data_IF_735203472648
#
_entry.id   IF_735203472648
#
_cell.length_a   1.000
_cell.length_b   1.000
_cell.length_c   1.000
_cell.angle_alpha   90.00
_cell.angle_beta   90.00
_cell.angle_gamma   90.00
#
_symmetry.space_group_name_H-M   'P 1'
#
loop_
_entity.id
_entity.type
_entity.pdbx_description
1 polymer ?
#
# COMPACT_ATOMS: atom_id res chain seq x y z
N UNK A 1 18.64 0.31 1.09
CA UNK A 1 18.92 1.73 1.17
C UNK A 1 18.16 2.69 2.77
N UNK A 2 18.56 2.49 3.66
CA UNK A 2 17.54 3.02 4.53
C UNK A 2 17.13 4.25 4.23
N UNK A 3 16.11 4.45 4.72
CA UNK A 3 15.71 6.29 4.74
C UNK A 3 16.65 7.38 5.56
N UNK A 4 17.22 7.74 5.25
CA UNK A 4 18.43 8.69 6.17
C UNK A 4 17.81 9.66 6.35
N UNK A 5 18.54 10.39 7.14
CA UNK A 5 18.00 11.21 7.90
C UNK A 5 17.81 12.58 6.81
N UNK A 6 18.45 12.94 5.53
CA UNK A 6 17.97 13.72 4.37
C UNK A 6 16.70 13.69 3.95
N UNK A 7 16.44 12.26 3.68
CA UNK A 7 15.47 12.03 3.40
C UNK A 7 14.08 12.67 3.94
N UNK A 8 14.01 12.24 5.37
CA UNK A 8 13.07 12.65 6.45
C UNK A 8 12.82 14.33 6.49
N UNK A 9 14.07 14.66 6.60
CA UNK A 9 13.97 16.02 6.54
C UNK A 9 13.54 16.88 5.31
N UNK A 10 13.54 16.32 4.12
CA UNK A 10 13.19 16.79 3.15
C UNK A 10 11.36 16.53 3.47
N UNK A 11 10.86 15.23 3.55
CA UNK A 11 9.63 15.41 3.79
C UNK A 11 9.23 16.11 4.55
N UNK A 12 9.72 16.25 5.44
CA UNK A 12 9.34 17.28 6.79
C UNK A 12 8.83 18.86 6.48
N UNK A 13 9.60 19.34 5.11
CA UNK A 13 9.50 20.37 4.85
C UNK A 13 8.30 20.57 3.82
N UNK A 14 7.92 18.93 3.28
CA UNK A 14 6.63 19.61 2.39
C UNK A 14 4.95 19.76 2.91
N UNK A 15 5.38 19.82 4.60
CA UNK A 15 4.07 19.89 5.57
C UNK A 15 2.68 19.40 4.79
N UNK A 16 3.36 18.03 4.52
CA UNK A 16 2.25 17.10 4.05
C UNK A 16 0.91 16.59 5.07
N UNK A 17 -0.08 16.82 4.36
CA UNK A 17 -1.09 16.42 5.39
C UNK A 17 -1.19 14.83 6.05
N UNK A 18 -0.53 14.21 5.46
CA UNK A 18 -0.14 12.70 5.98
C UNK A 18 1.08 12.39 5.84
N UNK A 19 1.74 11.71 6.89
CA UNK A 19 2.88 10.82 6.65
C UNK A 19 3.25 10.17 5.26
N UNK A 20 4.24 10.22 4.48
CA UNK A 20 4.09 9.19 3.36
C UNK A 20 4.25 8.21 4.50
N UNK A 21 4.35 6.84 3.63
CA UNK A 21 4.30 5.78 4.47
C UNK A 21 5.28 4.68 3.81
N UNK A 22 5.97 3.73 4.52
CA UNK A 22 7.11 3.15 3.98
C UNK A 22 6.52 1.63 4.18
N UNK A 23 6.64 0.81 2.88
CA UNK A 23 6.49 -0.42 3.22
C UNK A 23 7.13 -1.24 2.63
N UNK A 24 7.62 -2.46 3.28
CA UNK A 24 8.27 -3.83 3.34
C UNK A 24 7.46 -5.28 3.52
N UNK A 25 7.86 -5.76 2.15
CA UNK A 25 7.02 -7.13 2.58
C UNK A 25 8.35 -8.16 2.84
N UNK A 26 7.30 -8.93 3.68
CA UNK A 26 8.86 -10.04 4.44
C UNK A 26 7.43 -11.50 3.93
N UNK A 27 8.45 -12.56 4.56
CA UNK A 27 8.06 -14.25 3.82
C UNK A 27 7.27 -14.22 5.36
N UNK A 28 7.72 -13.71 6.77
CA UNK A 28 7.47 -14.04 8.22
C UNK A 28 7.34 -12.56 8.99
N UNK A 29 6.55 -12.30 9.65
CA UNK A 29 6.38 -10.82 10.87
C UNK A 29 7.95 -10.96 11.62
N UNK A 30 8.48 -9.76 11.18
CA UNK A 30 9.40 -9.37 11.57
C UNK A 30 9.56 -9.20 13.41
N UNK A 31 10.64 -9.57 13.66
CA UNK A 31 10.85 -9.14 15.62
C UNK A 31 10.03 -7.96 15.94
N UNK A 32 9.37 -7.89 16.60
CA UNK A 32 9.16 -6.46 17.50
C UNK A 32 8.47 -5.66 16.71
N UNK A 33 7.20 -5.82 15.73
CA UNK A 33 6.36 -5.54 14.68
C UNK A 33 4.82 -6.09 14.91
N UNK A 34 4.12 -5.46 15.36
CA UNK A 34 2.75 -5.82 16.01
C UNK A 34 1.95 -6.40 14.68
N UNK A 35 1.00 -7.20 14.79
CA UNK A 35 -0.15 -7.42 13.67
C UNK A 35 -0.99 -6.07 14.12
N UNK A 36 -1.45 -5.38 12.88
CA UNK A 36 -2.38 -4.18 12.81
C UNK A 36 -3.67 -5.26 12.99
N UNK A 37 -4.46 -4.43 14.22
CA UNK A 37 -5.88 -4.84 14.92
C UNK A 37 -7.18 -4.01 14.07
N UNK A 38 -7.01 -5.06 13.45
CA UNK A 38 -8.55 -4.77 12.36
C UNK A 38 -8.30 -5.15 10.85
N UNK A 39 -9.18 -4.69 9.62
CA UNK A 39 -9.31 -5.10 8.65
C UNK A 39 -9.27 -3.74 7.85
N UNK A 40 -9.54 -3.65 6.57
CA UNK A 40 -10.03 -2.96 5.64
C UNK A 40 -9.22 -3.21 4.40
N UNK A 41 -10.01 -2.50 3.41
CA UNK A 41 -8.80 -1.99 2.42
C UNK A 41 -7.59 -1.99 2.00
N UNK A 42 -6.66 -1.76 1.05
CA UNK A 42 -5.10 -1.77 1.01
C UNK A 42 -4.84 -0.02 1.23
N UNK A 43 -5.89 0.17 0.79
CA UNK A 43 -5.69 1.80 0.82
C UNK A 43 -6.22 2.73 1.98
N UNK A 44 -6.95 1.65 2.65
CA UNK A 44 -7.49 2.26 4.53
C UNK A 44 -6.62 1.68 5.15
N UNK A 45 -5.87 0.93 5.00
CA UNK A 45 -4.46 -0.15 5.91
C UNK A 45 -3.21 1.35 5.36
N UNK A 46 -2.99 1.67 4.33
CA UNK A 46 -2.08 2.78 4.15
C UNK A 46 -2.29 4.09 5.00
N UNK A 47 -3.35 4.82 4.82
CA UNK A 47 -4.23 5.52 5.28
C UNK A 47 -3.77 5.75 6.81
N UNK A 48 -4.04 4.31 7.51
CA UNK A 48 -3.94 3.85 9.11
C UNK A 48 -2.65 3.88 9.26
N UNK A 49 -1.80 3.99 8.47
CA UNK A 49 0.00 3.62 9.24
C UNK A 49 0.34 5.47 8.76
N UNK A 50 -0.03 6.35 7.53
CA UNK A 50 -0.18 7.38 7.28
C UNK A 50 -0.39 8.09 8.67
N UNK A 51 -1.38 7.87 9.31
CA UNK A 51 -1.84 9.16 10.74
C UNK A 51 -1.12 8.27 11.96
N UNK A 52 -0.67 6.85 11.97
CA UNK A 52 0.13 6.12 13.16
C UNK A 52 1.51 6.90 13.21
N UNK A 53 1.86 6.31 14.61
CA UNK A 53 3.21 6.66 15.41
C UNK A 53 3.93 5.38 15.60
N UNK A 54 3.46 4.38 14.86
CA UNK A 54 4.37 3.38 14.95
C UNK A 54 4.29 2.41 13.20
N UNK A 55 5.45 1.14 13.45
CA UNK A 55 5.11 0.22 12.59
C UNK A 55 4.32 -0.81 12.88
N UNK A 56 3.36 -1.40 12.01
CA UNK A 56 2.57 -2.57 12.27
C UNK A 56 2.81 -3.55 10.75
N UNK A 57 2.48 -4.54 10.81
CA UNK A 57 2.63 -5.47 9.69
C UNK A 57 1.19 -5.90 9.40
N UNK A 58 0.39 -6.18 7.88
CA UNK A 58 -0.71 -6.43 7.76
C UNK A 58 -0.32 -8.12 7.14
N UNK A 59 -1.46 -9.02 7.24
CA UNK A 59 -1.39 -10.09 6.41
C UNK A 59 -3.02 -10.51 5.59
N UNK A 60 -2.95 -11.31 5.13
CA UNK A 60 -4.30 -11.40 4.10
C UNK A 60 -5.50 -11.62 4.97
N UNK A 61 -5.77 -11.75 6.21
CA UNK A 61 -6.96 -11.59 7.10
C UNK A 61 -7.15 -10.14 6.89
N UNK A 62 -6.32 -9.47 7.04
CA UNK A 62 -6.30 -7.51 7.04
C UNK A 62 -7.30 -7.06 6.24
N UNK A 63 -6.76 -7.99 4.81
CA UNK A 63 -7.27 -7.16 3.46
C UNK A 63 -8.26 -7.09 3.04
N UNK A 64 -9.35 -6.24 3.40
CA UNK A 64 -10.62 -7.03 2.62
C UNK A 64 -10.90 -6.80 1.12
N UNK A 65 -9.85 -6.33 0.25
CA UNK A 65 -10.36 -5.66 -0.83
C UNK A 65 -9.47 -6.62 -2.34
N UNK A 66 -9.58 -6.03 -3.24
CA UNK A 66 -8.50 -7.21 -4.07
C UNK A 66 -6.79 -6.84 -3.92
N UNK A 67 -6.18 -6.14 -3.01
CA UNK A 67 -5.21 -5.86 -2.69
C UNK A 67 -4.59 -6.94 -2.37
N UNK A 68 -5.10 -7.68 -1.44
CA UNK A 68 -4.51 -9.41 -1.16
C UNK A 68 -4.19 -10.33 -2.02
N UNK A 69 -4.95 -9.99 -3.43
CA UNK A 69 -4.56 -10.80 -4.82
C UNK A 69 -3.30 -9.99 -5.77
N UNK A 70 -3.54 -8.52 -5.39
CA UNK A 70 -2.55 -7.61 -6.49
C UNK A 70 -0.82 -7.99 -5.73
N UNK A 71 -1.16 -7.90 -4.05
CA UNK A 71 0.26 -8.20 -3.36
C UNK A 71 0.63 -9.88 -3.81
N UNK A 72 -0.56 -10.42 -4.33
CA UNK A 72 0.39 -12.16 -4.20
C UNK A 72 0.16 -13.16 -2.91
N UNK A 73 -0.29 -12.53 -1.81
CA UNK A 73 -0.89 -12.86 -0.47
C UNK A 73 -1.75 -13.92 -0.53
N UNK A 74 -2.94 -14.19 -1.85
CA UNK A 74 -3.48 -15.33 -1.88
C UNK A 74 -3.98 -15.16 -3.77
N UNK A 75 -4.33 -16.26 -4.12
CA UNK A 75 -4.62 -16.54 -5.58
C UNK A 75 -6.03 -15.56 -5.98
N UNK A 76 -5.87 -14.86 -7.08
CA UNK A 76 -7.13 -15.05 -7.52
C UNK A 76 -8.03 -16.28 -7.85
N UNK A 77 -9.58 -16.13 -7.14
CA UNK A 77 -10.44 -17.01 -7.57
C UNK A 77 -11.18 -16.90 -8.50
N UNK A 78 -10.88 -15.83 -9.43
CA UNK A 78 -11.69 -15.65 -10.34
C UNK A 78 -12.58 -14.28 -10.50
N UNK A 79 -12.60 -13.41 -9.10
CA UNK A 79 -13.17 -12.73 -9.00
C UNK A 79 -12.62 -11.08 -9.62
N UNK A 80 -11.66 -10.50 -9.81
CA UNK A 80 -11.05 -9.71 -10.69
C UNK A 80 -10.95 -9.77 -11.61
N UNK A 81 -10.58 -11.59 -12.72
CA UNK A 81 -10.82 -11.72 -13.85
C UNK A 81 -11.93 -12.04 -13.96
N UNK A 82 -13.13 -11.54 -13.68
CA UNK A 82 -15.00 -11.68 -14.11
C UNK A 82 -15.35 -10.55 -14.48
N UNK A 83 -14.55 -9.15 -13.67
CA UNK A 83 -14.66 -7.55 -13.56
C UNK A 83 -15.77 -7.30 -12.97
N UNK A 84 -16.57 -8.10 -12.14
CA UNK A 84 -17.59 -7.78 -11.73
C UNK A 84 -17.76 -6.73 -10.72
N UNK A 85 -16.42 -6.08 -9.74
CA UNK A 85 -16.59 -5.72 -9.41
C UNK A 85 -16.44 -3.64 -9.23
N UNK A 86 -15.35 -3.65 -10.96
CA UNK A 86 -16.11 -2.70 -11.51
C UNK A 86 -17.30 -1.75 -11.27
N UNK A 87 -18.63 -2.57 -12.37
CA UNK A 87 -20.00 -2.01 -12.28
C UNK A 87 -20.35 -1.75 -10.51
N UNK A 88 -19.88 -2.71 -10.04
CA UNK A 88 -20.96 -2.73 -8.23
C UNK A 88 -20.46 -1.41 -7.87
N UNK A 89 -19.55 -0.72 -7.94
CA UNK A 89 -19.07 0.56 -7.38
C UNK A 89 -18.74 1.76 -8.54
N UNK A 90 -19.96 1.49 -9.68
CA UNK A 90 -19.76 2.61 -10.55
C UNK A 90 -19.01 2.89 -11.33
N UNK A 91 -17.84 2.34 -11.10
CA UNK A 91 -16.23 2.77 -11.72
C UNK A 91 -16.35 2.28 -13.37
N UNK A 92 -17.22 0.93 -13.78
CA UNK A 92 -17.41 1.20 -15.28
C UNK A 92 -18.90 0.69 -15.63
N UNK A 93 -19.40 1.09 -16.76
CA UNK A 93 -20.69 0.76 -17.01
C UNK A 93 -21.00 -0.91 -17.40
N UNK A 94 -20.15 -1.90 -17.46
CA UNK A 94 -19.84 -3.09 -17.83
C UNK A 94 -18.70 -3.99 -17.18
N UNK A 95 -18.70 -5.46 -17.21
CA UNK A 95 -17.86 -5.69 -16.80
C UNK A 95 -16.46 -6.34 -17.12
N UNK A 96 -16.69 -5.76 -18.71
CA UNK A 96 -15.31 -6.16 -19.80
C UNK A 96 -14.48 -5.14 -19.52
N UNK A 97 -14.41 -4.25 -19.54
CA UNK A 97 -13.16 -2.88 -19.49
C UNK A 97 -12.62 -3.21 -17.99
N UNK A 98 -13.74 -3.19 -16.78
CA UNK A 98 -12.81 -3.88 -15.47
C UNK A 98 -12.12 -5.10 -15.46
N UNK A 99 -12.05 -6.22 -16.36
CA UNK A 99 -11.73 -7.14 -16.38
C UNK A 99 -10.41 -7.17 -16.99
N UNK A 100 -10.59 -6.45 -18.24
CA UNK A 100 -9.21 -6.32 -18.70
C UNK A 100 -8.24 -4.94 -18.04
N UNK A 101 -8.78 -4.01 -17.04
CA UNK A 101 -7.80 -3.37 -16.49
C UNK A 101 -7.11 -4.59 -15.26
N UNK A 102 -7.81 -5.54 -14.73
CA UNK A 102 -7.81 -6.60 -13.73
C UNK A 102 -6.30 -7.30 -14.59
N UNK A 103 -6.48 -8.00 -15.85
CA UNK A 103 -5.66 -8.46 -16.56
C UNK A 103 -4.19 -7.59 -16.87
N UNK A 104 -4.64 -6.36 -16.89
CA UNK A 104 -2.89 -5.80 -17.35
C UNK A 104 -2.17 -4.90 -15.98
N UNK A 105 -3.16 -5.07 -14.46
CA UNK A 105 -2.12 -4.94 -13.13
C UNK A 105 -1.48 -5.84 -12.77
N UNK A 106 -0.17 -4.75 -12.93
CA UNK A 106 0.93 -5.67 -12.26
C UNK A 106 0.09 -6.25 -10.96
N UNK A 107 0.98 -7.65 -10.97
CA UNK A 107 0.76 -8.78 -9.96
C UNK A 107 2.01 -9.32 -9.00
N UNK A 108 2.10 -8.80 -7.57
CA UNK A 108 3.03 -9.29 -7.56
C UNK A 108 2.92 -11.72 -7.32
N UNK A 109 4.45 -11.96 -7.14
CA UNK A 109 4.21 -13.36 -7.86
C UNK A 109 3.46 -14.28 -6.52
N UNK A 110 2.72 -15.06 -6.80
CA UNK A 110 1.80 -15.46 -5.45
C UNK A 110 3.11 -16.48 -4.38
N UNK A 111 2.94 -16.08 -3.40
CA UNK A 111 3.51 -16.97 -1.65
C UNK A 111 5.17 -16.31 -2.16
N UNK A 112 5.46 -15.15 -2.95
CA UNK A 112 6.83 -14.54 -2.23
C UNK A 112 6.95 -13.75 -1.41
N UNK A 113 5.67 -13.72 -0.65
CA UNK A 113 5.83 -12.94 0.99
C UNK A 113 4.45 -13.37 1.52
N UNK A 114 3.90 -13.19 2.78
CA UNK A 114 2.73 -13.35 3.17
C UNK A 114 2.35 -11.89 3.92
N UNK A 115 3.31 -10.60 4.34
CA UNK A 115 3.27 -10.06 5.43
C UNK A 115 4.19 -9.06 4.74
N UNK A 116 2.72 -7.58 4.92
CA UNK A 116 3.96 -6.43 4.44
C UNK A 116 3.68 -5.10 5.95
N UNK A 117 4.73 -4.91 6.08
CA UNK A 117 5.50 -4.02 7.09
C UNK A 117 4.95 -2.49 6.74
N UNK A 118 4.12 -1.69 7.15
CA UNK A 118 3.79 -0.42 7.10
C UNK A 118 4.18 0.60 8.06
N UNK A 119 4.74 1.63 8.49
CA UNK A 119 5.54 2.85 8.91
C UNK A 119 4.86 4.20 8.88
N UNK A 120 4.54 5.06 8.92
CA UNK A 120 5.06 6.40 8.87
C UNK A 120 6.74 6.80 8.68
N UNK A 121 6.97 7.53 7.43
CA UNK A 121 8.07 7.58 7.57
C UNK A 121 9.24 8.26 8.42
N UNK A 122 8.71 8.66 9.69
CA UNK A 122 9.06 8.99 10.82
C UNK A 122 9.18 7.98 11.48
N UNK A 123 8.72 6.57 11.90
CA UNK A 123 9.18 5.65 12.49
C UNK A 123 9.55 4.40 11.98
N UNK A 124 9.89 4.72 10.61
CA UNK A 124 10.23 3.58 9.78
C UNK A 124 11.84 3.21 9.99
N UNK A 125 12.33 2.07 10.62
CA UNK A 125 13.49 1.58 10.93
C UNK A 125 14.27 0.63 9.88
N UNK A 126 13.57 0.32 8.91
CA UNK A 126 13.65 -0.77 7.98
C UNK A 126 13.89 -0.09 6.69
N UNK A 127 14.59 -0.79 5.51
CA UNK A 127 14.60 -0.49 4.08
C UNK A 127 13.47 -0.56 3.27
N UNK A 128 12.90 -0.15 2.63
CA UNK A 128 11.46 -0.20 2.26
C UNK A 128 11.48 -0.37 0.95
N UNK A 129 10.60 -1.26 0.59
CA UNK A 129 10.53 -1.94 -0.78
C UNK A 129 9.64 -0.47 -1.91
N UNK A 130 8.59 0.15 -1.38
CA UNK A 130 8.00 1.45 -1.60
C UNK A 130 7.88 2.03 -0.41
N UNK A 131 7.43 3.34 -1.31
CA UNK A 131 7.41 4.43 -0.57
C UNK A 131 5.80 4.93 -0.79
N UNK A 132 4.64 5.15 -0.32
CA UNK A 132 3.61 5.65 -0.37
C UNK A 132 3.91 7.40 -0.06
N UNK A 133 3.54 8.52 -0.82
CA UNK A 133 3.19 9.93 -0.47
C UNK A 133 2.24 9.87 -1.37
N UNK A 134 0.90 10.45 -0.80
CA UNK A 134 -0.14 11.29 -0.89
C UNK A 134 0.01 12.55 -0.71
N UNK A 135 -0.12 13.26 -1.66
CA UNK A 135 -0.35 15.07 -1.82
C UNK A 135 -1.13 15.32 -2.43
N UNK A 136 -1.57 17.01 -2.20
CA UNK A 136 -1.98 17.60 -2.92
C UNK A 136 -1.47 17.93 -4.48
N UNK A 137 -1.80 17.75 -6.05
CA UNK A 137 -0.96 18.10 -6.74
C UNK A 137 0.01 18.97 -7.02
N UNK A 138 -0.04 20.15 -6.64
CA UNK A 138 0.74 21.36 -6.62
C UNK A 138 1.96 21.11 -5.85
N UNK A 139 1.92 20.40 -4.73
CA UNK A 139 2.96 19.77 -3.91
C UNK A 139 3.63 18.73 -4.52
N UNK A 140 3.17 17.87 -5.06
CA UNK A 140 3.97 16.79 -6.01
C UNK A 140 4.16 17.70 -7.45
N UNK A 141 3.48 18.61 -7.98
CA UNK A 141 4.45 19.25 -9.53
C UNK A 141 5.58 20.32 -9.05
N UNK A 142 5.03 21.17 -8.04
CA UNK A 142 6.25 21.80 -7.75
C UNK A 142 7.72 21.36 -7.30
N UNK A 143 7.69 19.74 -7.40
CA UNK A 143 8.96 19.18 -7.32
C UNK A 143 9.63 18.73 -8.38
N UNK A 144 9.18 18.42 -9.98
CA UNK A 144 9.28 18.61 -10.96
C UNK A 144 9.84 19.94 -11.69
N UNK A 145 10.35 20.71 -10.81
CA UNK A 145 10.67 22.10 -11.35
C UNK A 145 11.84 22.66 -10.50
N UNK A 146 12.26 21.91 -9.56
CA UNK A 146 13.53 22.31 -8.80
C UNK A 146 14.45 22.12 -9.18
#
# INVERSE_FOLDING_TARGET
MLIDEKARETFAKLELEFSPVALKYYYAPPKGVERFEGTGAFCELVHAASRGDGAFYIDKDNETCFGKVALGMVPDNGLAASGLIGPDIDMYATQAPNARLHDLLPTLTLGAHNVVVMAPIKACDFDPDILVVVAPTEKEIGRAHV
#
